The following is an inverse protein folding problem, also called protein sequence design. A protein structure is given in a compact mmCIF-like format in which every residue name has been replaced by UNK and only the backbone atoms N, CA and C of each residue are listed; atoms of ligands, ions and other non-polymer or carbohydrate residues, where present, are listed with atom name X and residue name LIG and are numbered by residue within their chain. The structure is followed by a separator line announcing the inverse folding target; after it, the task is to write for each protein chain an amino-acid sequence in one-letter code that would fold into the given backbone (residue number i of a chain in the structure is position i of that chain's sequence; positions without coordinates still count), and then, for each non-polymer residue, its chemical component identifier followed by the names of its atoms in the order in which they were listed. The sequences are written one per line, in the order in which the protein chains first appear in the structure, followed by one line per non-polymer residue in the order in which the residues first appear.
data_IF_008941467744
#
_entry.id   IF_008941467744
#
_cell.length_a   1.000
_cell.length_b   1.000
_cell.length_c   1.000
_cell.angle_alpha   90.00
_cell.angle_beta   90.00
_cell.angle_gamma   90.00
#
_symmetry.space_group_name_H-M   'P 1'
#
loop_
_entity.id
_entity.type
_entity.pdbx_description
1 polymer ?
#
# COMPACT_ATOMS: atom_id res chain seq x y z
N UNK A 1 -47.19 6.26 33.01
CA UNK A 1 -47.36 7.54 32.26
C UNK A 1 -46.49 7.92 30.99
N UNK A 2 -47.25 7.81 30.03
CA UNK A 2 -46.52 7.92 28.56
C UNK A 2 -46.09 9.80 28.72
N UNK A 3 -44.76 9.81 28.64
CA UNK A 3 -43.75 11.18 28.19
C UNK A 3 -44.86 11.69 27.17
N UNK A 4 -44.93 13.25 27.74
CA UNK A 4 -45.88 13.95 26.67
C UNK A 4 -44.92 14.36 25.61
N UNK A 5 -45.82 14.09 23.70
CA UNK A 5 -44.89 14.07 22.67
C UNK A 5 -45.28 15.48 22.08
N UNK A 6 -45.05 16.12 21.63
CA UNK A 6 -44.97 17.67 20.66
C UNK A 6 -45.08 18.62 21.89
N UNK A 7 -44.23 19.25 22.43
CA UNK A 7 -44.53 20.18 23.96
C UNK A 7 -43.52 21.56 22.95
N UNK A 8 -42.94 21.46 21.87
CA UNK A 8 -42.66 22.63 20.95
C UNK A 8 -43.79 23.34 20.12
N UNK A 9 -43.40 24.55 20.27
CA UNK A 9 -44.40 25.02 19.26
C UNK A 9 -43.73 26.00 18.36
N UNK A 10 -44.03 26.06 16.89
CA UNK A 10 -43.28 27.50 16.37
C UNK A 10 -43.22 28.62 16.51
N UNK A 11 -44.17 28.94 17.44
CA UNK A 11 -43.95 30.14 17.84
C UNK A 11 -42.86 30.48 19.08
N UNK A 12 -42.41 29.05 19.35
CA UNK A 12 -41.09 28.80 20.80
C UNK A 12 -40.07 28.95 19.82
N UNK A 13 -40.10 28.53 19.01
CA UNK A 13 -39.07 27.96 18.38
C UNK A 13 -38.43 29.47 17.65
N UNK A 14 -39.58 30.20 17.30
CA UNK A 14 -38.99 31.65 16.50
C UNK A 14 -38.43 32.81 17.68
N UNK A 15 -39.39 32.56 18.57
CA UNK A 15 -38.55 33.46 20.30
C UNK A 15 -37.12 32.65 20.52
N UNK A 16 -37.07 31.67 20.72
CA UNK A 16 -35.76 30.90 20.77
C UNK A 16 -34.85 31.44 19.75
N UNK A 17 -34.87 31.31 18.44
CA UNK A 17 -33.92 31.76 17.46
C UNK A 17 -33.62 33.71 17.44
N UNK A 18 -34.41 34.14 18.08
CA UNK A 18 -34.56 35.53 17.91
C UNK A 18 -33.14 36.20 19.64
N UNK A 19 -33.12 35.30 20.33
CA UNK A 19 -32.26 35.29 21.40
C UNK A 19 -31.05 34.92 21.45
N UNK A 20 -29.78 35.25 21.93
CA UNK A 20 -28.86 34.34 22.17
C UNK A 20 -28.78 33.92 23.52
N UNK A 21 -28.60 32.67 23.41
CA UNK A 21 -28.28 32.07 25.11
C UNK A 21 -27.17 32.48 25.73
N UNK A 22 -27.06 32.76 26.92
CA UNK A 22 -26.46 32.25 28.24
C UNK A 22 -25.62 31.46 28.37
N UNK A 23 -26.22 30.18 28.08
CA UNK A 23 -25.32 29.32 28.06
C UNK A 23 -26.34 27.67 27.04
N UNK A 24 -25.44 27.30 26.71
CA UNK A 24 -25.99 26.07 25.73
C UNK A 24 -27.04 25.45 26.34
N UNK A 25 -28.62 25.31 26.06
CA UNK A 25 -29.18 24.31 26.76
C UNK A 25 -30.40 23.43 25.56
N UNK A 26 -30.87 22.94 26.11
CA UNK A 26 -31.73 21.72 25.20
C UNK A 26 -32.98 21.78 26.29
N UNK A 27 -33.80 22.22 24.76
CA UNK A 27 -35.36 22.02 24.83
C UNK A 27 -35.93 20.90 24.69
N UNK A 28 -36.38 19.79 25.10
CA UNK A 28 -37.34 18.42 25.19
C UNK A 28 -38.52 18.57 24.13
N UNK A 29 -39.19 18.35 22.70
CA UNK A 29 -40.13 18.30 22.59
C UNK A 29 -41.17 16.75 22.72
N UNK A 30 -39.84 16.01 23.48
CA UNK A 30 -40.78 14.87 23.72
C UNK A 30 -40.46 13.78 22.63
N UNK A 31 -40.13 11.96 22.87
CA UNK A 31 -39.91 11.31 22.66
C UNK A 31 -38.71 10.92 21.82
N UNK A 32 -37.73 11.52 22.61
CA UNK A 32 -36.49 11.64 22.07
C UNK A 32 -35.99 12.94 21.42
N UNK A 33 -37.05 13.66 20.50
CA UNK A 33 -36.77 14.91 19.82
C UNK A 33 -36.36 16.08 21.22
N UNK A 34 -35.38 16.32 20.84
CA UNK A 34 -34.54 17.82 21.23
C UNK A 34 -33.97 18.98 20.57
N UNK A 35 -34.13 19.84 20.98
CA UNK A 35 -33.17 21.17 20.18
C UNK A 35 -32.64 21.78 21.22
N UNK A 36 -31.11 22.11 20.48
CA UNK A 36 -30.01 22.58 21.35
C UNK A 36 -30.04 23.85 20.40
N UNK A 37 -30.21 25.01 21.69
CA UNK A 37 -29.90 26.04 21.59
C UNK A 37 -28.30 26.91 21.92
N UNK A 38 -27.61 26.99 21.21
CA UNK A 38 -26.35 27.28 21.18
C UNK A 38 -26.08 28.93 22.02
N UNK A 39 -25.16 29.15 22.19
CA UNK A 39 -24.87 30.91 22.90
C UNK A 39 -24.83 31.80 21.86
N UNK A 40 -24.25 31.25 20.31
CA UNK A 40 -24.36 31.94 19.15
C UNK A 40 -26.31 32.36 18.58
N UNK A 41 -27.31 31.56 19.33
CA UNK A 41 -28.41 31.44 18.83
C UNK A 41 -28.68 30.88 18.24
N UNK A 42 -28.13 29.92 17.75
CA UNK A 42 -28.10 28.39 16.46
C UNK A 42 -29.23 27.51 17.13
N UNK A 43 -29.66 27.32 16.70
CA UNK A 43 -30.90 25.95 16.97
C UNK A 43 -30.91 25.15 16.23
N UNK A 44 -30.41 24.00 16.82
CA UNK A 44 -30.17 22.80 16.06
C UNK A 44 -30.72 21.74 16.89
N UNK A 45 -31.48 20.29 16.05
CA UNK A 45 -32.48 19.55 16.12
C UNK A 45 -31.69 18.43 16.76
N UNK A 46 -31.69 17.51 17.52
CA UNK A 46 -30.93 16.07 18.00
C UNK A 46 -32.29 15.16 18.20
N UNK A 47 -32.04 14.13 18.24
CA UNK A 47 -32.54 12.94 18.40
C UNK A 47 -31.57 11.94 19.42
N UNK A 48 -32.36 12.35 20.63
CA UNK A 48 -31.48 11.39 21.91
C UNK A 48 -32.18 9.90 21.87
N UNK A 49 -31.55 8.40 22.09
CA UNK A 49 -31.24 7.10 22.09
C UNK A 49 -30.89 6.52 22.72
N UNK A 50 -30.96 5.11 23.04
CA UNK A 50 -30.18 4.44 23.42
C UNK A 50 -29.91 2.68 22.72
N UNK A 51 -29.25 2.34 22.38
CA UNK A 51 -29.17 1.33 21.45
C UNK A 51 -29.22 -0.23 22.49
N UNK A 52 -29.17 0.07 23.73
CA UNK A 52 -29.47 -0.88 24.61
C UNK A 52 -30.38 -0.84 25.70
N UNK A 53 -30.37 -1.01 26.90
CA UNK A 53 -30.97 -1.33 28.54
C UNK A 53 -30.72 0.17 29.12
N UNK A 54 -30.78 0.60 30.38
CA UNK A 54 -30.86 1.59 30.86
C UNK A 54 -29.44 1.62 31.25
N UNK A 55 -28.76 0.97 31.58
CA UNK A 55 -27.01 0.96 31.51
C UNK A 55 -26.46 0.97 30.43
N UNK A 56 -26.77 1.41 29.25
CA UNK A 56 -26.12 2.04 28.14
C UNK A 56 -26.36 3.39 28.33
N UNK A 57 -25.21 4.03 27.58
CA UNK A 57 -25.24 6.01 28.05
C UNK A 57 -26.17 6.40 26.69
N UNK A 58 -26.64 7.07 27.10
CA UNK A 58 -27.93 8.13 25.83
C UNK A 58 -27.09 8.59 24.94
N UNK A 59 -27.00 8.30 23.53
CA UNK A 59 -26.22 8.70 22.90
C UNK A 59 -27.84 9.84 21.92
N UNK A 60 -26.71 11.05 21.25
CA UNK A 60 -27.90 12.17 20.50
C UNK A 60 -27.21 12.18 18.88
N UNK A 61 -28.31 11.73 18.36
CA UNK A 61 -28.00 12.12 16.86
C UNK A 61 -28.38 13.47 16.34
N UNK A 62 -27.32 14.29 15.78
CA UNK A 62 -27.77 15.68 14.52
C UNK A 62 -28.60 15.33 13.84
N UNK A 63 -29.92 15.90 13.88
CA UNK A 63 -31.20 15.72 12.41
C UNK A 63 -30.72 17.08 11.60
N UNK A 64 -30.48 18.05 12.05
CA UNK A 64 -30.58 19.36 11.11
C UNK A 64 -30.60 20.33 11.38
N UNK A 65 -30.55 21.63 11.69
CA UNK A 65 -30.68 23.11 11.82
C UNK A 65 -31.83 23.55 11.66
N UNK A 66 -32.51 24.38 12.63
CA UNK A 66 -33.41 25.41 12.26
C UNK A 66 -33.36 26.28 12.02
N UNK A 67 -34.10 27.54 10.51
CA UNK A 67 -35.04 27.10 10.37
C UNK A 67 -35.39 26.18 9.10
N UNK A 68 -34.05 25.34 8.48
CA UNK A 68 -33.67 24.46 7.53
C UNK A 68 -34.58 23.01 7.44
N UNK A 69 -34.30 22.85 9.05
CA UNK A 69 -35.62 21.71 9.41
C UNK A 69 -36.48 21.88 10.37
N UNK A 70 -37.81 21.75 9.52
CA UNK A 70 -38.92 22.39 10.18
C UNK A 70 -39.28 21.23 11.39
N UNK A 71 -39.98 22.37 12.62
CA UNK A 71 -40.51 21.36 13.35
C UNK A 71 -41.37 20.04 12.99
N UNK A 72 -42.31 19.98 12.34
CA UNK A 72 -43.00 19.09 11.47
C UNK A 72 -42.37 17.79 10.93
N UNK A 73 -40.61 18.39 10.02
CA UNK A 73 -39.84 17.76 9.28
C UNK A 73 -38.99 16.58 10.88
N UNK A 74 -38.55 17.70 11.57
CA UNK A 74 -37.96 17.00 12.74
C UNK A 74 -38.85 16.24 13.43
N UNK A 75 -40.09 16.42 13.67
CA UNK A 75 -40.82 15.24 14.48
C UNK A 75 -41.18 13.93 13.03
N UNK A 76 -41.21 14.42 11.92
CA UNK A 76 -41.25 12.53 10.98
C UNK A 76 -39.77 12.04 11.00
N UNK A 77 -38.94 12.83 10.83
CA UNK A 77 -37.45 12.54 11.30
C UNK A 77 -37.60 11.21 12.57
N UNK A 78 -37.86 11.96 13.98
CA UNK A 78 -38.07 11.56 15.17
C UNK A 78 -38.84 10.09 14.68
N UNK A 79 -39.75 10.30 14.12
CA UNK A 79 -40.41 8.68 14.22
C UNK A 79 -40.14 7.79 13.21
N UNK A 80 -39.33 8.34 12.17
CA UNK A 80 -38.43 7.15 11.66
C UNK A 80 -37.50 6.71 12.60
N UNK A 81 -36.81 7.30 13.06
CA UNK A 81 -35.68 7.03 14.38
C UNK A 81 -35.75 6.09 15.18
N UNK A 82 -37.69 6.41 15.63
CA UNK A 82 -37.94 5.58 16.78
C UNK A 82 -38.44 4.06 16.55
N UNK A 83 -39.18 3.96 14.87
CA UNK A 83 -39.45 2.53 13.84
C UNK A 83 -38.02 1.81 13.83
N UNK A 84 -36.88 2.25 13.15
CA UNK A 84 -36.14 1.75 13.66
C UNK A 84 -35.25 1.35 14.72
N UNK A 85 -35.52 2.43 16.05
CA UNK A 85 -34.89 1.41 17.05
C UNK A 85 -35.71 0.25 17.26
N UNK A 86 -37.39 0.29 17.17
CA UNK A 86 -38.05 -0.79 17.39
C UNK A 86 -37.70 -2.09 16.50
N UNK A 87 -37.30 -2.07 15.82
CA UNK A 87 -36.23 -2.97 14.62
C UNK A 87 -35.21 -3.21 15.15
N UNK A 88 -34.26 -2.97 16.16
CA UNK A 88 -33.36 -3.15 16.67
C UNK A 88 -32.16 -2.31 15.86
N UNK A 89 -32.43 -1.62 14.61
CA UNK A 89 -31.81 -0.76 14.05
C UNK A 89 -31.32 -0.04 15.24
N UNK A 90 -29.66 0.99 14.36
CA UNK A 90 -29.02 1.81 14.82
C UNK A 90 -29.12 3.15 14.00
N UNK A 91 -30.47 4.24 14.30
CA UNK A 91 -30.78 5.13 13.80
C UNK A 91 -29.81 6.26 13.05
N UNK A 92 -28.53 6.11 13.74
CA UNK A 92 -26.95 6.98 13.25
C UNK A 92 -27.00 6.50 11.45
N UNK A 93 -27.11 4.57 11.40
CA UNK A 93 -26.41 4.23 10.05
C UNK A 93 -27.44 4.87 9.28
N UNK A 94 -29.22 4.10 9.90
CA UNK A 94 -30.25 4.29 8.75
C UNK A 94 -30.28 5.35 8.20
N UNK A 95 -29.92 6.75 8.99
CA UNK A 95 -30.14 8.27 8.54
C UNK A 95 -29.57 8.72 7.47
N UNK A 96 -28.00 8.21 7.57
CA UNK A 96 -26.94 8.38 6.94
C UNK A 96 -27.11 7.60 5.80
N UNK A 97 -28.12 6.24 5.52
CA UNK A 97 -28.30 4.91 4.22
C UNK A 97 -29.40 5.77 3.27
N UNK A 98 -30.14 6.73 4.34
CA UNK A 98 -31.67 7.01 3.76
C UNK A 98 -31.07 8.49 2.94
N UNK A 99 -30.10 9.48 3.44
CA UNK A 99 -29.63 10.63 2.73
C UNK A 99 -28.76 10.19 1.51
N UNK A 100 -27.69 9.32 1.47
CA UNK A 100 -27.22 8.10 0.45
C UNK A 100 -28.54 7.90 -0.78
N UNK A 101 -29.39 7.30 -0.81
CA UNK A 101 -30.18 6.84 -1.71
C UNK A 101 -30.90 8.54 -2.41
N UNK A 102 -30.68 9.67 -1.69
CA UNK A 102 -31.15 10.79 -2.37
C UNK A 102 -30.35 11.76 -2.94
N UNK A 103 -28.99 10.59 -3.28
CA UNK A 103 -27.58 11.20 -3.98
C UNK A 103 -28.37 10.43 -5.35
N UNK A 104 -27.54 10.82 -6.70
CA UNK A 104 -27.39 10.16 -7.58
C UNK A 104 -26.26 9.30 -7.53
N UNK A 105 -26.81 7.78 -8.00
CA UNK A 105 -25.55 7.05 -7.59
C UNK A 105 -24.61 6.65 -7.67
N UNK A 106 -23.63 6.53 -7.30
CA UNK A 106 -22.31 6.69 -7.58
C UNK A 106 -21.91 5.09 -8.15
N UNK A 107 -21.48 4.81 -9.28
CA UNK A 107 -21.15 3.75 -10.25
C UNK A 107 -19.87 3.42 -9.85
N UNK A 108 -19.76 2.10 -9.38
CA UNK A 108 -18.15 1.31 -9.85
C UNK A 108 -17.07 2.11 -10.24
N UNK A 109 -17.09 2.47 -11.29
CA UNK A 109 -16.63 3.47 -11.98
C UNK A 109 -15.96 4.40 -11.32
N UNK A 110 -16.82 5.71 -11.06
CA UNK A 110 -16.48 6.61 -10.37
C UNK A 110 -15.81 6.29 -9.03
N UNK A 111 -16.83 5.38 -8.53
CA UNK A 111 -15.83 5.47 -6.85
C UNK A 111 -14.28 4.78 -7.19
N UNK A 112 -13.89 3.89 -8.20
CA UNK A 112 -12.64 3.34 -8.28
C UNK A 112 -11.92 4.78 -8.65
N UNK A 113 -12.15 5.45 -9.80
CA UNK A 113 -11.45 6.84 -10.31
C UNK A 113 -11.17 7.67 -8.95
N UNK A 114 -12.46 8.14 -8.04
CA UNK A 114 -12.75 8.55 -6.48
C UNK A 114 -10.95 8.45 -6.12
N UNK A 115 -10.86 7.01 -5.75
CA UNK A 115 -9.81 6.74 -5.14
C UNK A 115 -8.65 6.43 -5.73
N UNK A 116 -8.25 6.35 -6.73
CA UNK A 116 -7.27 6.19 -8.00
C UNK A 116 -6.65 7.79 -8.09
N UNK A 117 -7.64 8.57 -8.15
CA UNK A 117 -7.49 10.00 -8.08
C UNK A 117 -6.37 10.98 -6.84
N UNK A 118 -7.71 10.55 -5.67
CA UNK A 118 -7.59 11.25 -4.33
C UNK A 118 -6.53 10.62 -3.38
N UNK A 119 -6.48 9.29 -3.75
CA UNK A 119 -5.17 8.50 -3.08
C UNK A 119 -3.77 7.71 -3.80
N UNK A 120 -4.06 7.67 -4.95
CA UNK A 120 -3.36 6.44 -5.52
C UNK A 120 -2.27 7.02 -6.36
N UNK A 121 -2.74 8.13 -6.89
CA UNK A 121 -2.01 8.92 -7.68
C UNK A 121 -0.67 9.56 -6.91
N UNK A 122 -0.60 10.20 -5.83
CA UNK A 122 -0.09 10.91 -4.96
C UNK A 122 0.83 9.16 -3.76
N UNK A 123 0.22 8.56 -3.85
CA UNK A 123 0.69 7.18 -2.83
C UNK A 123 1.35 5.62 -3.49
N UNK A 124 1.20 5.98 -4.85
CA UNK A 124 1.71 4.62 -5.72
C UNK A 124 2.86 4.88 -6.88
N UNK A 125 3.83 4.53 -6.75
CA UNK A 125 4.53 4.30 -7.86
C UNK A 125 4.44 3.95 -9.09
N UNK A 126 3.27 2.93 -9.44
CA UNK A 126 3.06 2.38 -10.48
C UNK A 126 1.31 2.90 -11.21
N UNK A 127 1.41 4.21 -10.71
CA UNK A 127 0.38 4.70 -10.64
C UNK A 127 -0.47 4.40 -11.93
N UNK A 128 0.21 5.08 -13.05
CA UNK A 128 -0.48 4.57 -14.53
C UNK A 128 -0.90 3.48 -15.05
N UNK A 129 0.37 2.15 -14.02
CA UNK A 129 -0.65 0.53 -14.37
C UNK A 129 -1.52 0.47 -13.85
N UNK A 130 -1.51 0.62 -12.70
CA UNK A 130 -2.65 0.62 -11.65
C UNK A 130 -3.89 0.68 -12.25
N UNK A 131 -3.88 2.13 -13.26
CA UNK A 131 -5.54 2.90 -14.08
C UNK A 131 -5.53 1.63 -14.77
N UNK A 132 -4.21 1.54 -15.80
CA UNK A 132 -4.82 0.50 -16.41
C UNK A 132 -5.24 -0.56 -16.32
N UNK A 133 -4.95 -0.97 -15.38
CA UNK A 133 -5.25 -2.66 -14.63
C UNK A 133 -7.03 -2.58 -14.13
N UNK A 134 -6.75 -1.28 -13.51
CA UNK A 134 -8.42 -1.25 -13.05
C UNK A 134 -9.53 -0.92 -14.50
N UNK A 135 -9.09 -0.41 -15.24
CA UNK A 135 -10.06 -0.02 -16.68
C UNK A 135 -9.95 -1.23 -17.45
N UNK A 136 -9.12 -2.01 -17.72
CA UNK A 136 -9.23 -3.28 -18.30
C UNK A 136 -9.64 -4.68 -17.39
N UNK A 137 -9.96 -4.93 -16.17
CA UNK A 137 -10.31 -5.93 -15.71
C UNK A 137 -11.68 -5.57 -14.64
N UNK A 138 -12.01 -4.55 -14.59
CA UNK A 138 -12.88 -4.11 -13.57
C UNK A 138 -13.92 -3.05 -14.46
N UNK A 139 -13.28 -1.72 -14.91
CA UNK A 139 -14.29 -0.62 -15.43
C UNK A 139 -15.28 -0.99 -16.37
N UNK A 140 -14.10 -1.90 -17.72
CA UNK A 140 -14.40 -1.78 -19.09
C UNK A 140 -16.04 -3.10 -18.38
N UNK A 141 -15.77 -3.89 -17.33
CA UNK A 141 -17.26 -4.59 -17.03
C UNK A 141 -18.08 -4.56 -16.17
N UNK A 142 -17.99 -3.74 -15.48
CA UNK A 142 -18.84 -3.75 -14.23
C UNK A 142 -18.91 -2.04 -13.96
N UNK A 143 -18.22 -1.07 -14.97
CA UNK A 143 -18.14 0.47 -14.27
C UNK A 143 -19.03 0.76 -14.68
N UNK A 144 -20.48 0.50 -15.18
CA UNK A 144 -21.02 1.22 -15.35
C UNK A 144 -22.41 1.08 -14.21
N UNK A 145 -22.32 -0.06 -13.68
CA UNK A 145 -23.31 -0.40 -12.45
C UNK A 145 -22.99 0.61 -11.65
N UNK A 146 -24.51 0.92 -10.70
CA UNK A 146 -24.44 1.70 -9.29
C UNK A 146 -23.60 0.31 -8.63
N UNK A 147 -22.83 1.34 -7.21
CA UNK A 147 -21.79 0.55 -6.63
C UNK A 147 -23.01 -0.02 -5.44
N UNK A 148 -24.07 0.39 -5.10
CA UNK A 148 -24.92 -0.16 -4.28
C UNK A 148 -25.78 -1.42 -4.94
N UNK A 149 -26.38 -1.13 -6.19
CA UNK A 149 -26.27 -2.62 -7.21
C UNK A 149 -25.16 -3.46 -7.62
N UNK A 150 -24.14 -3.36 -7.37
CA UNK A 150 -23.24 -4.19 -8.05
C UNK A 150 -23.00 -5.12 -6.39
N UNK A 151 -23.48 -6.38 -6.86
CA UNK A 151 -22.77 -7.75 -5.82
C UNK A 151 -21.72 -8.11 -5.89
N UNK A 152 -21.66 -8.84 -4.82
CA UNK A 152 -20.23 -9.85 -4.71
C UNK A 152 -20.07 -10.49 -6.12
N UNK A 153 -21.17 -11.38 -6.76
CA UNK A 153 -20.93 -12.39 -7.59
C UNK A 153 -20.20 -11.25 -8.65
N UNK A 154 -20.98 -10.09 -8.76
CA UNK A 154 -20.19 -9.12 -10.70
C UNK A 154 -18.70 -8.92 -10.17
N UNK A 155 -18.46 -8.56 -8.94
CA UNK A 155 -16.67 -8.34 -8.46
C UNK A 155 -16.10 -9.97 -8.88
N UNK A 156 -16.57 -10.90 -8.55
CA UNK A 156 -16.07 -12.37 -8.71
C UNK A 156 -16.12 -12.69 -9.98
N UNK A 157 -17.22 -12.30 -10.82
CA UNK A 157 -16.66 -12.67 -12.60
C UNK A 157 -15.87 -11.91 -13.14
N UNK A 158 -15.55 -10.91 -12.53
CA UNK A 158 -14.11 -9.83 -12.84
C UNK A 158 -13.15 -10.66 -12.76
N UNK A 159 -13.14 -10.42 -11.20
CA UNK A 159 -12.03 -11.84 -11.03
C UNK A 159 -11.54 -12.93 -11.69
N UNK A 160 -12.80 -13.51 -11.94
CA UNK A 160 -12.46 -15.14 -12.62
C UNK A 160 -11.94 -15.25 -13.86
N UNK A 161 -12.03 -14.07 -14.63
CA UNK A 161 -11.36 -14.13 -16.08
C UNK A 161 -9.91 -13.60 -15.81
N UNK A 162 -9.75 -13.16 -14.88
CA UNK A 162 -8.04 -12.85 -14.52
C UNK A 162 -7.50 -13.99 -14.06
N UNK A 163 -8.27 -14.68 -13.28
CA UNK A 163 -7.51 -16.04 -12.49
C UNK A 163 -7.43 -17.24 -13.50
N UNK A 164 -8.09 -17.37 -14.51
CA UNK A 164 -8.15 -18.11 -15.91
C UNK A 164 -6.75 -17.77 -16.05
N UNK A 165 -5.86 -17.00 -16.57
CA UNK A 165 -4.46 -16.30 -17.00
C UNK A 165 -3.83 -16.40 -15.78
N UNK A 166 -3.71 -15.59 -15.05
CA UNK A 166 -3.59 -14.89 -14.02
C UNK A 166 -3.47 -14.91 -12.54
N UNK A 167 -3.76 -16.46 -11.36
CA UNK A 167 -3.95 -16.91 -10.64
C UNK A 167 -3.74 -15.51 -9.53
N UNK A 168 -2.39 -15.43 -9.16
CA UNK A 168 -1.84 -14.39 -8.55
C UNK A 168 -2.45 -12.94 -8.84
N UNK A 169 -2.50 -12.35 -10.02
CA UNK A 169 -3.05 -11.26 -10.21
C UNK A 169 -4.40 -11.17 -9.90
N UNK A 170 -5.19 -11.79 -10.25
CA UNK A 170 -6.73 -11.86 -9.51
C UNK A 170 -6.29 -11.59 -7.90
N UNK A 171 -6.01 -11.97 -7.51
CA UNK A 171 -5.74 -11.50 -5.62
C UNK A 171 -5.19 -10.24 -5.19
N UNK A 172 -4.38 -9.44 -6.41
CA UNK A 172 -3.84 -8.29 -6.25
C UNK A 172 -5.13 -7.94 -6.83
N UNK A 173 -5.63 -7.68 -7.69
CA UNK A 173 -7.01 -6.89 -8.13
C UNK A 173 -8.17 -6.74 -7.30
N UNK A 174 -8.18 -8.11 -6.77
CA UNK A 174 -9.50 -7.87 -5.41
C UNK A 174 -9.04 -7.16 -4.44
N UNK A 175 -7.87 -7.29 -4.05
CA UNK A 175 -6.98 -6.53 -2.80
C UNK A 175 -6.82 -4.69 -3.39
N UNK A 176 -7.04 -4.27 -4.27
CA UNK A 176 -6.77 -2.86 -4.56
C UNK A 176 -8.11 -2.61 -5.04
N UNK A 177 -9.06 -3.32 -5.48
CA UNK A 177 -10.84 -3.11 -5.24
C UNK A 177 -11.41 -3.01 -4.07
N UNK A 178 -10.89 -4.17 -3.26
CA UNK A 178 -11.00 -3.77 -1.97
C UNK A 178 -10.63 -2.29 -0.81
N UNK A 179 -9.53 -2.03 -1.37
CA UNK A 179 -9.08 -0.99 -0.48
C UNK A 179 -9.49 0.19 -1.18
N UNK A 180 -9.83 0.45 -2.55
CA UNK A 180 -10.59 1.86 -2.89
C UNK A 180 -11.92 1.58 -2.49
N UNK A 181 -12.84 0.72 -2.15
CA UNK A 181 -13.96 0.87 -1.87
C UNK A 181 -14.16 0.97 0.04
N UNK A 182 -13.00 0.62 0.36
CA UNK A 182 -13.18 0.67 2.03
C UNK A 182 -12.34 2.28 2.45
N UNK A 183 -11.42 3.14 1.01
CA UNK A 183 -11.21 4.52 0.75
C UNK A 183 -12.35 5.47 0.66
N UNK A 184 -13.52 4.80 -0.04
CA UNK A 184 -14.77 5.64 -0.29
C UNK A 184 -15.46 5.42 0.80
N UNK A 185 -15.48 4.74 1.28
CA UNK A 185 -16.55 4.22 2.94
C UNK A 185 -15.74 5.13 4.05
N UNK A 186 -14.57 5.34 4.40
CA UNK A 186 -13.98 6.38 5.29
C UNK A 186 -14.13 7.49 4.88
N UNK A 187 -13.88 7.72 3.41
CA UNK A 187 -14.21 9.29 3.17
C UNK A 187 -15.90 9.60 2.84
N UNK A 188 -16.97 8.77 3.25
CA UNK A 188 -18.35 9.05 2.89
C UNK A 188 -18.44 8.99 1.64
N UNK A 189 -17.63 8.80 0.74
CA UNK A 189 -18.65 9.35 -1.15
C UNK A 189 -18.80 8.69 -1.48
N UNK A 190 -18.99 6.82 -1.03
CA UNK A 190 -19.97 5.63 -1.98
C UNK A 190 -19.90 4.74 -0.45
N UNK A 191 -20.59 3.85 -0.54
CA UNK A 191 -21.22 2.86 0.00
C UNK A 191 -20.75 1.68 -0.66
N UNK A 192 -20.13 0.34 -0.24
CA UNK A 192 -20.37 -1.09 -0.72
C UNK A 192 -19.46 -1.89 0.33
N UNK A 193 -19.95 -3.29 0.63
CA UNK A 193 -19.14 -4.09 1.18
C UNK A 193 -19.03 -5.49 0.89
N UNK A 194 -19.49 -5.39 -0.55
CA UNK A 194 -19.44 -6.42 -1.76
C UNK A 194 -17.98 -7.32 -1.50
N UNK A 195 -16.95 -6.55 -1.05
CA UNK A 195 -15.67 -7.18 -0.98
C UNK A 195 -15.46 -7.94 0.63
N UNK A 196 -16.17 -7.09 1.43
CA UNK A 196 -15.16 -7.38 2.48
C UNK A 196 -14.75 -8.72 3.17
N UNK A 197 -15.96 -9.49 2.89
CA UNK A 197 -15.85 -10.93 3.04
C UNK A 197 -14.69 -11.78 2.62
N UNK A 198 -14.29 -11.23 0.95
CA UNK A 198 -13.49 -12.20 0.46
C UNK A 198 -12.26 -12.13 0.56
N UNK A 199 -11.78 -13.33 0.48
CA UNK A 199 -10.13 -13.16 0.42
C UNK A 199 -9.35 -14.05 -0.46
N UNK A 200 -8.02 -13.68 -0.73
CA UNK A 200 -7.61 -13.84 -1.76
C UNK A 200 -7.41 -15.26 -2.64
N UNK A 201 -7.44 -16.45 -1.88
CA UNK A 201 -7.87 -17.30 -2.42
C UNK A 201 -9.38 -18.24 -2.93
N UNK A 202 -10.21 -17.14 -2.29
CA UNK A 202 -11.43 -17.36 -3.16
C UNK A 202 -11.60 -16.94 -4.63
N UNK A 203 -10.32 -15.79 -4.85
CA UNK A 203 -10.37 -15.55 -6.28
C UNK A 203 -9.41 -15.52 -7.34
N UNK A 204 -8.45 -16.00 -6.29
CA UNK A 204 -7.00 -16.48 -7.04
C UNK A 204 -6.01 -17.10 -6.17
N UNK A 205 -4.52 -16.66 -5.75
CA UNK A 205 -3.65 -17.63 -4.91
C UNK A 205 -3.08 -16.69 -4.39
N UNK A 206 -2.67 -17.21 -3.76
CA UNK A 206 -1.21 -16.12 -2.98
C UNK A 206 -0.39 -16.09 -3.68
N UNK A 207 0.84 -15.31 -4.08
CA UNK A 207 2.46 -15.27 -4.32
C UNK A 207 3.13 -16.49 -3.76
N UNK A 208 3.34 -17.24 -4.09
CA UNK A 208 4.80 -18.17 -3.70
C UNK A 208 6.02 -17.74 -3.42
N UNK A 209 6.56 -17.76 -2.21
CA UNK A 209 7.45 -17.15 -1.72
C UNK A 209 8.63 -17.95 -2.34
N UNK A 210 9.22 -17.57 -3.50
CA UNK A 210 10.70 -18.21 -3.75
C UNK A 210 11.99 -17.93 -3.33
N UNK A 211 12.43 -18.96 -2.82
CA UNK A 211 13.60 -19.48 -1.63
C UNK A 211 14.48 -19.74 -2.61
N UNK A 212 14.71 -19.85 -3.95
CA UNK A 212 15.75 -20.00 -5.06
C UNK A 212 17.42 -19.88 -3.68
N UNK A 213 18.22 -20.27 -3.82
CA UNK A 213 19.42 -20.68 -3.45
C UNK A 213 20.69 -21.07 -4.32
N UNK A 214 21.28 -20.58 -5.19
CA UNK A 214 22.29 -21.25 -5.99
C UNK A 214 23.04 -21.95 -5.53
N UNK A 215 23.37 -23.32 -5.68
CA UNK A 215 24.40 -24.52 -5.47
C UNK A 215 25.98 -23.92 -5.86
N UNK A 216 27.26 -24.14 -5.12
CA UNK A 216 28.04 -23.77 -5.41
C UNK A 216 28.68 -23.81 -7.02
N UNK A 217 28.08 -25.36 -7.66
CA UNK A 217 27.99 -25.79 -8.95
C UNK A 217 27.30 -24.72 -9.81
N UNK A 218 26.21 -24.03 -9.55
CA UNK A 218 25.63 -23.27 -10.35
C UNK A 218 26.10 -21.60 -10.14
N UNK A 219 26.72 -21.37 -9.11
CA UNK A 219 27.57 -20.29 -8.68
C UNK A 219 28.96 -20.23 -9.70
N UNK A 220 29.69 -21.31 -10.02
CA UNK A 220 30.56 -21.43 -10.53
C UNK A 220 30.95 -21.22 -12.18
N UNK A 221 29.56 -22.33 -12.60
CA UNK A 221 29.09 -22.16 -14.32
C UNK A 221 28.80 -20.54 -14.45
N UNK A 222 27.72 -19.88 -13.08
CA UNK A 222 27.54 -18.51 -13.84
C UNK A 222 28.52 -17.57 -13.68
N UNK A 223 29.49 -17.46 -12.59
CA UNK A 223 30.95 -16.80 -12.59
C UNK A 223 31.70 -16.87 -13.85
N UNK A 224 31.86 -18.29 -14.14
CA UNK A 224 33.14 -18.30 -15.40
C UNK A 224 31.83 -17.87 -16.80
N UNK A 225 30.70 -17.93 -16.87
CA UNK A 225 30.04 -17.58 -17.81
C UNK A 225 29.61 -15.87 -18.03
N UNK A 226 29.94 -15.39 -16.50
CA UNK A 226 29.96 -13.61 -16.30
C UNK A 226 31.06 -13.56 -17.40
N UNK A 227 32.90 -14.22 -16.67
CA UNK A 227 33.94 -14.12 -17.44
C UNK A 227 34.58 -14.43 -18.69
N UNK A 228 33.81 -15.48 -18.90
CA UNK A 228 33.68 -15.92 -20.97
C UNK A 228 33.10 -14.99 -21.64
N UNK A 229 32.33 -13.92 -21.46
CA UNK A 229 31.42 -13.27 -22.35
C UNK A 229 29.71 -13.98 -22.95
N UNK A 230 30.10 -15.01 -22.01
CA UNK A 230 27.91 -15.94 -22.51
C UNK A 230 27.55 -14.26 -22.36
N UNK A 231 27.08 -13.56 -21.52
CA UNK A 231 26.32 -12.92 -21.77
C UNK A 231 27.04 -11.41 -22.20
N UNK A 232 25.89 -10.04 -22.58
CA UNK A 232 26.39 -8.90 -22.96
C UNK A 232 26.85 -8.24 -21.78
N UNK A 233 28.54 -7.73 -22.01
CA UNK A 233 28.55 -6.87 -20.99
C UNK A 233 28.76 -6.39 -19.90
N UNK A 234 26.77 -5.33 -19.97
CA UNK A 234 26.32 -5.18 -19.69
C UNK A 234 25.89 -5.43 -18.76
N UNK A 235 25.17 -7.04 -19.02
CA UNK A 235 24.65 -7.76 -17.81
C UNK A 235 25.43 -8.51 -17.39
N UNK A 236 26.70 -8.99 -17.30
CA UNK A 236 27.54 -9.74 -16.70
C UNK A 236 28.26 -8.88 -15.84
N UNK A 237 28.41 -7.20 -16.23
CA UNK A 237 29.01 -6.34 -15.39
C UNK A 237 28.00 -6.31 -14.69
N UNK A 238 26.53 -6.33 -14.73
CA UNK A 238 25.41 -6.03 -13.36
C UNK A 238 25.12 -7.52 -12.73
N UNK A 239 25.45 -8.59 -13.50
CA UNK A 239 25.04 -9.52 -12.62
C UNK A 239 26.12 -10.09 -11.54
N UNK A 240 27.83 -9.90 -11.74
CA UNK A 240 28.57 -9.78 -10.73
C UNK A 240 28.89 -8.96 -9.71
N UNK A 241 28.41 -7.59 -10.09
CA UNK A 241 28.11 -6.62 -8.87
C UNK A 241 27.05 -7.20 -8.30
N UNK A 242 25.74 -7.92 -8.66
CA UNK A 242 24.59 -8.23 -8.22
C UNK A 242 24.97 -9.43 -6.97
N UNK A 243 25.97 -10.46 -7.60
CA UNK A 243 26.42 -11.56 -6.86
C UNK A 243 27.17 -10.80 -5.71
N UNK A 244 28.02 -10.11 -6.14
CA UNK A 244 28.78 -9.30 -4.82
C UNK A 244 28.23 -8.61 -3.39
N UNK A 245 27.63 -7.94 -4.00
CA UNK A 245 26.89 -6.94 -3.20
C UNK A 245 25.43 -7.42 -2.28
N UNK A 246 24.61 -8.38 -3.01
CA UNK A 246 23.23 -9.23 -2.55
C UNK A 246 22.24 -7.78 -2.52
N UNK A 247 22.83 -6.92 -3.32
CA UNK A 247 21.73 -5.78 -3.37
C UNK A 247 20.56 -6.04 -4.80
N UNK A 248 19.01 -4.84 -4.58
CA UNK A 248 18.66 -5.01 -5.47
C UNK A 248 19.03 -4.45 -7.22
N UNK A 249 18.91 -5.28 -7.95
CA UNK A 249 18.83 -4.76 -9.28
C UNK A 249 18.40 -3.45 -9.43
N UNK A 250 17.88 -2.37 -8.98
CA UNK A 250 17.63 -1.21 -9.18
C UNK A 250 18.72 -0.37 -8.55
N UNK A 251 19.30 -0.87 -7.62
CA UNK A 251 20.36 -0.49 -7.28
C UNK A 251 21.90 -0.14 -7.73
N UNK A 252 22.09 -1.32 -8.90
CA UNK A 252 23.21 -1.00 -9.57
C UNK A 252 22.53 -0.64 -10.98
N UNK A 253 21.79 -1.06 -11.57
CA UNK A 253 20.90 -0.50 -12.93
C UNK A 253 21.07 0.98 -13.14
N UNK A 254 20.54 1.56 -11.68
CA UNK A 254 20.68 3.65 -11.79
C UNK A 254 21.96 4.09 -11.21
N UNK A 255 23.16 3.08 -10.99
CA UNK A 255 24.25 3.68 -9.93
C UNK A 255 25.01 4.62 -11.09
N UNK A 256 25.57 5.53 -10.46
CA UNK A 256 26.11 6.70 -11.00
C UNK A 256 27.56 6.45 -10.92
N UNK A 257 29.02 6.62 -11.05
CA UNK A 257 30.44 7.02 -10.98
C UNK A 257 30.48 7.17 -9.50
N UNK A 258 29.83 8.56 -9.37
CA UNK A 258 29.73 9.62 -7.89
C UNK A 258 29.27 9.07 -6.88
N UNK A 259 28.73 7.57 -7.25
CA UNK A 259 28.40 7.12 -5.78
C UNK A 259 29.14 6.37 -5.73
N UNK A 260 30.26 6.33 -5.93
CA UNK A 260 31.36 5.29 -5.66
C UNK A 260 32.95 5.85 -5.55
N UNK A 261 33.04 6.01 -3.95
CA UNK A 261 33.89 6.66 -3.29
C UNK A 261 35.25 5.51 -3.33
N UNK A 262 35.99 5.11 -4.01
CA UNK A 262 37.32 4.60 -4.44
C UNK A 262 38.29 4.85 -3.82
N UNK A 263 38.45 5.66 -2.60
CA UNK A 263 39.62 6.09 -2.25
C UNK A 263 39.05 5.74 -0.32
N UNK A 264 37.71 5.80 -0.19
CA UNK A 264 37.15 5.75 0.76
C UNK A 264 36.77 4.03 0.93
N UNK A 265 36.84 3.56 0.03
CA UNK A 265 36.02 1.84 -0.28
C UNK A 265 34.94 2.23 0.09
N UNK A 266 34.16 3.46 -0.66
CA UNK A 266 32.81 2.94 0.31
C UNK A 266 31.99 3.23 -1.02
N UNK A 267 30.61 2.26 -1.61
CA UNK A 267 29.52 2.91 -2.40
C UNK A 267 28.19 3.73 -1.37
N UNK A 268 28.65 4.47 -1.98
CA UNK A 268 26.94 5.58 -1.01
C UNK A 268 25.63 5.22 -1.96
N UNK A 269 24.62 4.67 -2.25
CA UNK A 269 23.61 4.42 -2.76
C UNK A 269 22.91 5.19 -2.12
N UNK A 270 21.94 6.37 -3.27
CA UNK A 270 21.49 7.63 -2.83
C UNK A 270 20.01 6.95 -2.51
N UNK A 271 18.89 7.87 -1.93
CA UNK A 271 17.76 7.31 -1.09
C UNK A 271 16.99 7.42 -2.59
N UNK A 272 17.07 8.01 -3.70
CA UNK A 272 16.74 7.83 -4.86
C UNK A 272 16.56 6.59 -5.39
N UNK A 273 17.53 5.91 -5.90
CA UNK A 273 17.95 4.42 -6.21
C UNK A 273 17.70 3.20 -5.23
N UNK A 274 17.31 3.46 -3.80
CA UNK A 274 16.90 2.94 -3.38
C UNK A 274 15.44 2.58 -3.22
N UNK A 275 15.00 1.40 -3.26
CA UNK A 275 13.41 1.05 -3.04
C UNK A 275 12.49 1.76 -1.67
N UNK A 276 13.89 1.06 -0.56
CA UNK A 276 13.39 1.76 0.91
C UNK A 276 12.96 3.35 1.22
N UNK A 277 13.87 4.27 0.29
CA UNK A 277 13.90 5.73 0.38
C UNK A 277 15.39 6.24 1.12
N UNK A 278 16.18 4.56 1.65
CA UNK A 278 17.17 5.18 2.37
C UNK A 278 18.59 5.10 1.95
N UNK A 279 19.47 6.49 2.14
CA UNK A 279 20.94 5.97 1.85
C UNK A 279 21.12 5.20 2.30
N UNK A 280 21.78 4.32 1.67
CA UNK A 280 22.36 2.41 1.93
C UNK A 280 23.59 3.10 1.75
N UNK A 281 24.64 2.72 2.67
CA UNK A 281 26.03 2.58 2.80
C UNK A 281 26.77 1.01 2.77
N UNK A 282 27.87 0.60 1.47
CA UNK A 282 28.22 -0.25 1.30
C UNK A 282 29.89 -0.02 1.32
N UNK A 283 31.11 -0.80 2.52
CA UNK A 283 32.00 -1.02 1.76
C UNK A 283 32.44 -1.79 0.32
N UNK A 284 33.44 -1.24 -0.40
CA UNK A 284 33.59 -2.12 -1.34
C UNK A 284 34.97 -2.95 -0.94
N UNK A 285 34.85 -4.36 -1.19
CA UNK A 285 35.51 -5.47 -0.58
C UNK A 285 36.87 -5.25 -1.60
N UNK A 286 37.75 -5.77 -1.34
CA UNK A 286 39.07 -5.45 -1.63
C UNK A 286 39.32 -6.30 -3.08
N UNK A 287 38.71 -7.49 -3.17
CA UNK A 287 39.01 -8.12 -4.13
C UNK A 287 38.12 -8.03 -5.91
N UNK A 288 37.14 -7.04 -5.40
CA UNK A 288 36.18 -6.58 -6.42
C UNK A 288 36.65 -5.23 -6.60
N UNK A 289 37.49 -4.20 -6.31
CA UNK A 289 38.37 -2.93 -6.73
C UNK A 289 38.64 -2.74 -7.90
N UNK A 290 39.41 -3.52 -8.80
CA UNK A 290 40.02 -3.61 -9.73
C UNK A 290 39.13 -3.64 -11.15
N UNK A 291 38.00 -4.67 -10.95
CA UNK A 291 36.70 -5.04 -11.70
C UNK A 291 35.94 -3.45 -11.68
N UNK A 292 35.84 -2.55 -10.58
CA UNK A 292 35.18 -1.36 -10.30
C UNK A 292 35.43 -0.20 -11.25
N UNK A 293 36.89 -0.21 -10.96
CA UNK A 293 37.96 0.70 -11.60
C UNK A 293 37.86 0.77 -12.99
N UNK A 294 37.99 -0.50 -13.61
CA UNK A 294 37.59 -0.48 -14.65
C UNK A 294 36.39 -0.36 -15.41
N UNK A 295 35.58 -0.71 -14.82
CA UNK A 295 34.07 0.50 -15.22
C UNK A 295 33.91 1.35 -14.94
N UNK A 296 34.19 2.13 -14.24
CA UNK A 296 34.51 3.81 -13.96
C UNK A 296 35.48 4.63 -14.99
N UNK A 297 36.77 3.79 -15.47
CA UNK A 297 37.52 4.56 -16.48
C UNK A 297 36.71 4.05 -17.82
N UNK A 298 36.23 3.32 -18.03
CA UNK A 298 35.58 2.81 -19.32
C UNK A 298 34.26 3.33 -19.54
N UNK A 299 33.74 3.44 -18.65
CA UNK A 299 32.36 4.53 -18.42
C UNK A 299 31.88 6.03 -17.76
N UNK A 300 33.41 6.74 -17.56
CA UNK A 300 33.22 8.30 -17.62
C UNK A 300 32.74 8.84 -18.27
N UNK A 301 32.71 8.40 -19.27
CA UNK A 301 31.87 9.21 -20.60
C UNK A 301 30.55 9.91 -20.30
N UNK A 302 29.44 9.10 -19.65
CA UNK A 302 28.02 8.62 -19.49
C UNK A 302 28.12 9.19 -17.97
N UNK A 303 28.93 9.01 -16.98
CA UNK A 303 28.72 9.04 -15.86
C UNK A 303 27.86 8.36 -15.01
N UNK A 304 27.62 7.15 -15.88
CA UNK A 304 26.36 5.46 -15.24
C UNK A 304 28.04 4.66 -15.31
N UNK A 305 27.84 3.87 -13.53
CA UNK A 305 29.00 3.10 -13.62
C UNK A 305 28.53 1.79 -14.91
N UNK A 306 27.38 1.46 -15.35
CA UNK A 306 27.30 0.04 -16.32
C UNK A 306 27.23 0.78 -17.56
N UNK A 307 27.02 2.16 -18.24
CA UNK A 307 27.56 3.22 -18.94
C UNK A 307 26.48 3.54 -20.63
N UNK A 308 25.08 2.76 -19.83
CA UNK A 308 24.25 3.02 -20.28
C UNK A 308 22.74 2.51 -18.71
N UNK A 309 21.72 3.41 -19.61
CA UNK A 309 20.79 3.48 -18.45
C UNK A 309 19.84 2.62 -19.37
N UNK A 310 19.11 1.19 -19.01
CA UNK A 310 18.38 0.36 -19.51
C UNK A 310 17.00 0.35 -18.97
N UNK A 311 16.05 -0.04 -19.26
CA UNK A 311 14.64 0.19 -18.97
C UNK A 311 14.58 -1.16 -17.88
N UNK A 312 14.06 -1.03 -16.72
CA UNK A 312 13.88 -1.77 -15.75
C UNK A 312 13.33 -3.14 -16.18
N UNK A 313 12.25 -3.07 -16.82
CA UNK A 313 11.55 -4.50 -17.82
C UNK A 313 12.62 -5.09 -18.83
N UNK A 314 13.20 -4.48 -19.39
CA UNK A 314 13.86 -4.82 -20.01
C UNK A 314 15.33 -5.78 -19.38
N UNK A 315 16.29 -5.58 -18.45
CA UNK A 315 16.35 -5.99 -17.36
C UNK A 315 16.33 -7.13 -16.52
N UNK A 316 14.77 -6.70 -16.23
CA UNK A 316 14.39 -8.00 -15.76
C UNK A 316 13.66 -9.21 -16.79
N UNK A 317 13.45 -9.15 -18.17
CA UNK A 317 13.28 -9.77 -19.13
C UNK A 317 14.60 -10.70 -19.34
N UNK A 318 15.43 -10.05 -19.30
CA UNK A 318 16.98 -10.65 -19.79
C UNK A 318 17.40 -11.72 -18.82
N UNK A 319 17.00 -10.76 -17.30
CA UNK A 319 17.73 -12.04 -16.37
C UNK A 319 16.46 -13.25 -16.30
N UNK A 320 15.38 -13.01 -16.89
CA UNK A 320 14.41 -14.48 -16.95
C UNK A 320 14.61 -14.97 -17.88
N UNK A 321 15.60 -15.13 -18.84
CA UNK A 321 15.72 -15.60 -19.56
C UNK A 321 17.32 -16.52 -19.61
N UNK A 322 18.55 -15.34 -18.72
CA UNK A 322 19.56 -16.19 -18.68
C UNK A 322 19.94 -17.08 -18.13
N UNK A 323 19.07 -17.73 -17.38
CA UNK A 323 19.00 -19.24 -16.66
C UNK A 323 19.43 -20.38 -18.75
N UNK A 324 18.21 -19.79 -18.86
CA UNK A 324 18.70 -21.34 -20.40
C UNK A 324 19.67 -21.04 -21.11
N UNK A 325 20.58 -19.97 -21.37
CA UNK A 325 21.81 -19.94 -21.87
C UNK A 325 23.11 -20.75 -21.15
N UNK A 326 22.29 -20.85 -19.67
CA UNK A 326 23.29 -22.14 -18.86
C UNK A 326 22.86 -23.40 -18.68
N UNK A 327 21.42 -23.35 -19.55
CA UNK A 327 20.55 -24.78 -19.25
C UNK A 327 20.51 -25.51 -17.83
N UNK A 328 20.22 -24.09 -16.88
CA UNK A 328 20.00 -24.32 -15.18
C UNK A 328 18.48 -24.46 -14.87
N UNK A 329 18.18 -24.76 -14.00
CA UNK A 329 16.60 -24.41 -13.60
C UNK A 329 16.52 -22.96 -13.71
N UNK A 330 15.30 -22.73 -13.56
CA UNK A 330 14.58 -21.55 -13.54
C UNK A 330 15.40 -20.51 -12.42
N UNK A 331 15.95 -19.60 -12.60
CA UNK A 331 16.55 -18.15 -11.72
C UNK A 331 16.02 -17.07 -12.06
N UNK A 332 16.18 -16.12 -11.29
CA UNK A 332 15.99 -14.50 -11.81
C UNK A 332 16.89 -13.81 -10.64
N UNK A 333 17.36 -12.30 -11.43
CA UNK A 333 18.55 -11.64 -10.55
C UNK A 333 18.30 -11.67 -9.42
N UNK A 334 17.15 -11.78 -8.65
CA UNK A 334 17.03 -11.87 -7.68
C UNK A 334 17.48 -12.80 -6.45
N UNK A 335 17.20 -13.60 -7.38
CA UNK A 335 17.51 -15.02 -6.79
C UNK A 335 19.44 -14.95 -5.82
N UNK A 336 20.05 -14.28 -6.70
CA UNK A 336 21.59 -13.69 -6.29
C UNK A 336 21.56 -13.08 -4.46
N UNK A 337 20.37 -12.63 -4.92
CA UNK A 337 20.43 -11.42 -3.49
C UNK A 337 20.09 -12.59 -2.13
N UNK A 338 18.61 -13.58 -2.77
CA UNK A 338 18.96 -15.02 -1.75
C UNK A 338 20.03 -15.87 -1.39
N UNK A 339 20.78 -16.13 -2.55
CA UNK A 339 21.96 -17.15 -2.03
C UNK A 339 23.19 -15.65 -1.43
N UNK A 340 23.24 -15.09 -1.59
CA UNK A 340 23.99 -14.16 -0.99
C UNK A 340 23.94 -13.79 0.62
N UNK A 341 22.09 -13.37 1.38
CA UNK A 341 22.01 -13.96 2.26
C UNK A 341 22.15 -14.87 2.93
N UNK A 342 21.53 -16.44 2.52
CA UNK A 342 22.02 -17.44 3.02
C UNK A 342 23.31 -18.06 3.10
N UNK A 343 23.88 -18.08 1.88
CA UNK A 343 25.76 -17.95 2.59
C UNK A 343 26.56 -17.19 3.25
N UNK A 344 26.10 -16.28 3.52
CA UNK A 344 26.55 -15.43 4.63
C UNK A 344 26.35 -15.70 5.97
N UNK A 345 25.39 -15.99 5.81
CA UNK A 345 24.41 -16.62 7.10
C UNK A 345 25.44 -18.38 7.48
N UNK A 346 25.58 -18.73 6.55
CA UNK A 346 26.39 -20.36 6.66
C UNK A 346 27.64 -20.04 6.83
N UNK A 347 28.49 -18.67 6.85
CA UNK A 347 29.76 -18.77 6.77
C UNK A 347 29.69 -18.00 8.19
N UNK A 348 28.60 -17.80 8.81
CA UNK A 348 28.50 -17.30 10.24
C UNK A 348 28.53 -16.06 10.27
N UNK A 349 28.68 -15.33 9.19
CA UNK A 349 28.31 -14.24 9.51
C UNK A 349 27.05 -13.13 10.36
N UNK A 350 26.88 -12.26 11.20
CA UNK A 350 25.67 -11.98 12.10
C UNK A 350 24.74 -11.54 11.25
N UNK A 351 23.18 -12.11 11.36
CA UNK A 351 22.45 -12.08 10.17
C UNK A 351 22.02 -10.44 10.29
N UNK A 352 21.99 -9.70 11.61
CA UNK A 352 22.14 -8.49 11.55
C UNK A 352 22.80 -7.09 10.78
N UNK A 353 24.31 -7.74 10.50
CA UNK A 353 25.21 -7.41 9.71
C UNK A 353 24.63 -7.43 8.16
N UNK A 354 24.00 -9.05 7.55
CA UNK A 354 23.79 -9.11 6.12
C UNK A 354 22.43 -8.41 5.85
N UNK A 355 21.49 -8.07 6.66
CA UNK A 355 20.43 -7.36 6.56
C UNK A 355 20.76 -5.84 6.39
N UNK A 356 21.73 -5.49 7.41
CA UNK A 356 21.88 -4.38 6.63
C UNK A 356 22.85 -4.24 5.64
N UNK A 357 23.53 -4.48 4.91
CA UNK A 357 24.57 -4.63 3.74
C UNK A 357 23.19 -4.67 2.76
N UNK A 358 22.26 -5.64 3.09
CA UNK A 358 21.13 -6.04 2.14
C UNK A 358 20.09 -4.77 1.96
N UNK A 359 19.94 -3.89 3.25
CA UNK A 359 19.53 -3.17 3.36
C UNK A 359 18.04 -3.36 3.47
N UNK A 360 17.51 -4.33 4.04
CA UNK A 360 16.23 -4.93 4.72
C UNK A 360 15.58 -4.10 5.44
N UNK A 361 14.64 -3.76 5.61
CA UNK A 361 13.79 -2.99 6.84
C UNK A 361 13.79 -3.64 8.35
N UNK A 362 14.41 -3.23 8.83
CA UNK A 362 14.59 -3.83 10.27
C UNK A 362 12.78 -3.62 10.95
N UNK A 363 11.92 -4.48 11.58
CA UNK A 363 11.10 -4.20 11.90
C UNK A 363 10.81 -3.62 13.07
N UNK A 364 10.05 -2.79 13.63
CA UNK A 364 9.95 -1.91 15.08
C UNK A 364 10.65 -1.21 15.41
N UNK A 365 10.95 -1.08 16.59
CA UNK A 365 11.26 -0.12 17.62
C UNK A 365 13.19 0.39 17.09
N UNK A 366 13.71 -0.84 16.74
CA UNK A 366 15.36 -1.14 16.19
C UNK A 366 15.32 0.11 15.07
N UNK A 367 14.47 0.52 14.36
CA UNK A 367 15.01 1.41 13.12
C UNK A 367 14.77 2.74 13.91
N UNK A 368 14.54 3.33 14.67
CA UNK A 368 13.91 4.65 15.13
C UNK A 368 15.35 5.01 16.32
N UNK A 369 16.04 3.93 16.93
CA UNK A 369 17.32 4.00 17.69
C UNK A 369 18.75 3.76 17.27
N UNK A 370 18.82 2.87 16.20
CA UNK A 370 19.87 2.63 15.86
C UNK A 370 20.18 2.96 14.44
N UNK A 371 21.44 4.34 14.74
CA UNK A 371 22.26 5.39 13.43
C UNK A 371 23.51 4.57 12.97
N UNK A 372 23.72 3.87 13.34
CA UNK A 372 24.80 2.97 13.39
C UNK A 372 25.20 2.35 11.75
N UNK A 373 26.03 2.51 11.06
CA UNK A 373 26.48 2.13 9.74
C UNK A 373 27.25 0.87 9.19
N UNK A 374 28.03 0.46 10.66
CA UNK A 374 28.56 -1.25 10.63
C UNK A 374 29.32 -1.18 9.38
N UNK A 375 30.19 -0.15 9.18
CA UNK A 375 30.90 -0.11 8.17
C UNK A 375 32.25 -1.41 8.50
N UNK A 376 32.41 -1.16 9.40
CA UNK A 376 33.79 -2.32 9.34
C UNK A 376 33.42 -3.93 9.40
N UNK A 377 32.05 -3.90 10.31
CA UNK A 377 31.73 -5.62 10.07
C UNK A 377 30.87 -5.92 8.41
N UNK A 378 30.88 -4.74 8.27
CA UNK A 378 30.20 -4.89 6.51
C UNK A 378 31.24 -5.21 5.80
N UNK A 379 32.59 -4.80 5.75
CA UNK A 379 33.87 -5.06 5.32
C UNK A 379 34.17 -6.08 5.03
N UNK A 380 34.29 -6.81 6.57
CA UNK A 380 34.74 -8.10 6.66
C UNK A 380 33.89 -9.25 5.92
N UNK A 381 32.28 -8.92 6.41
CA UNK A 381 31.73 -9.60 5.45
C UNK A 381 31.82 -9.81 4.08
N UNK A 382 31.77 -8.51 3.55
CA UNK A 382 32.05 -8.55 1.93
C UNK A 382 33.12 -9.38 1.90
N UNK A 383 34.38 -9.00 2.42
CA UNK A 383 35.58 -9.50 2.31
C UNK A 383 35.67 -11.15 2.11
N UNK A 384 34.71 -11.45 3.17
CA UNK A 384 35.15 -13.27 3.00
C UNK A 384 34.30 -13.62 2.00
N UNK A 385 33.06 -12.79 1.89
CA UNK A 385 31.84 -13.54 0.95
C UNK A 385 32.94 -12.96 -0.73
N UNK A 386 33.52 -12.42 -1.24
CA UNK A 386 34.28 -12.60 -2.16
C UNK A 386 35.38 -13.61 -2.31
N UNK A 387 35.80 -13.70 -1.16
CA UNK A 387 37.11 -14.74 -0.95
C UNK A 387 36.59 -16.25 -1.01
N UNK A 388 35.34 -16.27 -0.41
CA UNK A 388 34.28 -17.87 -1.35
C UNK A 388 33.89 -17.68 -2.22
N UNK A 389 33.67 -16.75 -3.51
CA UNK A 389 33.02 -16.75 -4.79
C UNK A 389 34.45 -16.99 -5.32
N UNK A 390 36.02 -16.43 -5.14
CA UNK A 390 36.94 -16.98 -5.55
C UNK A 390 37.26 -18.55 -5.48
N UNK A 391 37.02 -18.94 -4.47
CA UNK A 391 36.92 -20.65 -4.38
C UNK A 391 35.88 -21.44 -4.92
N UNK A 392 34.40 -20.62 -5.23
CA UNK A 392 33.60 -21.53 -6.11
C UNK A 392 34.39 -21.20 -7.32
N UNK A 393 34.82 -20.37 -8.04
CA UNK A 393 34.84 -19.86 -9.58
C UNK A 393 36.45 -21.42 -9.50
N UNK A 394 38.01 -21.20 -8.83
CA UNK A 394 38.54 -21.70 -9.39
C UNK A 394 38.12 -23.23 -9.65
#
# INVERSE_FOLDING_TARGET
MGKALNKLSDSTLKKLAAVQAEKERFYSDGGGLEIKHSKGGKLTWYFRYRTGGREVAAERLKLGAYPELSLKAAREKRTLCRAWLAEGKNPRYELCATVQEALKPVTVKEAINYWLEEYAKDNRKDYIKLVQRMDKHIICHIGAIPLDKCDTRQWIACFDRVRKKAPVAAGHVMQTCKQALKFCRRRRYAFSNALDDLIVTDVGKRAEIRERVHSNSELKEILRAIDGDVFAPYYSALMRLLIVFGCRTAEIRLSEIKEWDLKEMLWTVPKEHSKTKVTIFRPIPDGILPFIQKLVEQNAHTGLLLGELKKDTTVAQYGRNAHKRLKQEHWTLHDFRHTFTTMLNDLGVDPHIVEHITAHQMPGQQKTYNHSRYLQAKRDALNLWVERLDMIAG
#
